data_IF_844986633810
#
_entry.id   IF_844986633810
#
_cell.length_a   1.000
_cell.length_b   1.000
_cell.length_c   1.000
_cell.angle_alpha   90.00
_cell.angle_beta   90.00
_cell.angle_gamma   90.00
#
_symmetry.space_group_name_H-M   'P 1'
#
loop_
_entity.id
_entity.type
_entity.pdbx_description
1 polymer ?
#
# COMPACT_ATOMS: atom_id res chain seq x y z
N UNK A 1 -1.03 -16.39 -16.90
CA UNK A 1 -1.62 -15.31 -16.07
C UNK A 1 -0.66 -15.02 -14.65
N UNK A 2 -0.06 -13.61 -14.60
CA UNK A 2 0.46 -13.32 -13.44
C UNK A 2 -0.32 -13.24 -12.29
N UNK A 3 0.00 -13.88 -11.06
CA UNK A 3 -0.96 -13.95 -10.32
C UNK A 3 -0.46 -12.38 -9.45
N UNK A 4 -1.65 -11.04 -9.24
CA UNK A 4 -1.36 -10.37 -8.55
C UNK A 4 -1.06 -10.81 -7.29
N UNK A 5 -0.80 -9.96 -6.50
CA UNK A 5 0.14 -9.93 -5.51
C UNK A 5 -1.31 -10.19 -4.12
N UNK A 6 -0.71 -11.55 -3.34
CA UNK A 6 -1.94 -12.23 -2.23
C UNK A 6 -2.13 -10.42 -1.40
N UNK A 7 -3.75 -10.87 -1.28
CA UNK A 7 -4.36 -9.51 0.09
C UNK A 7 -3.40 -9.47 1.19
N UNK A 8 -2.84 -10.59 1.47
CA UNK A 8 -2.14 -10.03 2.81
C UNK A 8 -0.90 -9.87 2.42
N UNK A 9 -0.16 -10.40 1.85
CA UNK A 9 1.06 -9.59 1.01
C UNK A 9 1.11 -8.09 0.72
N UNK A 10 0.13 -7.77 -0.12
CA UNK A 10 -0.67 -6.36 0.16
C UNK A 10 -0.66 -5.57 1.38
N UNK A 11 -1.36 -6.09 2.08
CA UNK A 11 -1.80 -5.51 3.60
C UNK A 11 -0.77 -5.17 4.28
N UNK A 12 0.31 -6.16 4.30
CA UNK A 12 1.63 -6.03 4.92
C UNK A 12 2.64 -4.77 3.91
N UNK A 13 3.48 -5.41 3.20
CA UNK A 13 3.93 -3.85 2.67
C UNK A 13 2.95 -2.78 1.96
N UNK A 14 1.74 -2.78 2.49
CA UNK A 14 1.40 -1.25 2.53
C UNK A 14 1.60 -1.08 3.66
N UNK A 15 1.05 -1.71 5.03
CA UNK A 15 1.05 -1.46 6.61
C UNK A 15 3.02 -0.86 6.90
N UNK A 16 3.86 -2.05 6.64
CA UNK A 16 5.27 -1.54 6.86
C UNK A 16 5.78 -0.32 5.85
N UNK A 17 5.19 -0.09 4.73
CA UNK A 17 5.44 1.52 3.97
C UNK A 17 4.37 2.52 4.74
N UNK A 18 3.73 2.41 5.16
CA UNK A 18 2.78 3.29 5.57
C UNK A 18 3.39 3.68 6.94
N UNK A 19 3.66 3.18 7.55
CA UNK A 19 4.33 3.27 8.90
C UNK A 19 5.52 4.16 8.98
N UNK A 20 6.49 4.06 8.09
CA UNK A 20 8.04 4.18 7.58
C UNK A 20 7.72 5.85 6.93
N UNK A 21 6.51 6.43 6.74
CA UNK A 21 5.78 7.88 6.47
C UNK A 21 5.33 8.54 7.24
N UNK A 22 5.45 8.54 8.32
CA UNK A 22 5.16 9.41 9.43
C UNK A 22 3.99 10.05 9.63
N UNK A 23 2.74 9.18 9.02
CA UNK A 23 1.29 9.23 9.00
C UNK A 23 0.72 9.13 10.22
N UNK A 24 -0.36 9.44 10.83
CA UNK A 24 -0.82 9.84 11.91
C UNK A 24 -1.49 7.71 11.76
N UNK A 25 -1.70 7.53 13.78
CA UNK A 25 -2.58 5.47 13.35
C UNK A 25 -3.51 5.45 13.00
N UNK A 26 -4.17 6.62 13.28
CA UNK A 26 -6.18 6.79 12.28
C UNK A 26 -5.61 6.47 10.81
N UNK A 27 -4.77 7.56 10.21
CA UNK A 27 -4.82 7.46 8.63
C UNK A 27 -4.00 6.25 7.88
N UNK A 28 -2.61 5.59 9.00
CA UNK A 28 -2.10 4.45 8.20
C UNK A 28 -3.35 2.92 8.26
N UNK A 29 -4.01 2.91 8.98
CA UNK A 29 -5.51 2.25 8.39
C UNK A 29 -6.47 2.51 6.78
N UNK A 30 -6.55 4.33 6.71
CA UNK A 30 -7.34 4.30 5.50
C UNK A 30 -5.98 4.17 4.58
N UNK A 31 -4.90 4.89 4.64
CA UNK A 31 -3.68 4.55 3.63
C UNK A 31 -3.47 2.77 3.25
N UNK A 32 -3.79 2.24 4.15
CA UNK A 32 -3.21 0.69 3.80
C UNK A 32 -4.73 0.62 2.83
N UNK A 33 -5.51 0.23 3.24
CA UNK A 33 -6.81 -0.32 2.87
C UNK A 33 -6.86 0.75 1.34
N UNK A 34 -6.39 1.36 1.29
CA UNK A 34 -6.77 2.64 -0.14
C UNK A 34 -5.85 2.09 -1.27
N UNK A 35 -4.22 1.88 -0.54
CA UNK A 35 -3.47 1.00 -1.19
C UNK A 35 -3.47 -0.78 -2.14
N UNK A 36 -4.22 -1.07 -0.97
CA UNK A 36 -4.73 -2.85 -1.10
C UNK A 36 -5.89 -2.61 -2.17
N UNK A 37 -6.80 -1.28 -2.23
CA UNK A 37 -7.65 -1.41 -3.60
C UNK A 37 -6.84 -1.00 -4.52
N UNK A 38 -5.72 -0.38 -4.80
CA UNK A 38 -5.28 0.49 -5.96
C UNK A 38 -4.09 -1.13 -6.69
N UNK A 39 -3.66 -1.54 -5.86
CA UNK A 39 -2.67 -3.02 -6.02
C UNK A 39 -3.37 -3.78 -6.69
N UNK A 40 -4.38 -4.24 -6.17
CA UNK A 40 -5.75 -5.01 -7.19
C UNK A 40 -5.95 -4.54 -8.55
N UNK A 41 -6.71 -3.04 -8.29
CA UNK A 41 -6.91 -2.80 -9.84
C UNK A 41 -5.68 -2.47 -10.29
N UNK A 42 -4.59 -2.55 -10.26
CA UNK A 42 -3.16 -2.25 -11.29
C UNK A 42 -2.91 -3.71 -11.79
N UNK A 43 -3.20 -4.21 -11.10
CA UNK A 43 -2.65 -5.55 -11.28
C UNK A 43 -1.12 -6.16 -10.75
N UNK A 44 -1.01 -5.27 -9.97
CA UNK A 44 0.83 -5.15 -9.59
C UNK A 44 1.00 -6.98 -9.06
N UNK A 45 2.23 -7.13 -9.37
CA UNK A 45 2.51 -8.60 -9.34
C UNK A 45 3.68 -8.73 -8.24
N UNK A 46 4.72 -7.22 -8.45
CA UNK A 46 5.48 -6.92 -7.38
C UNK A 46 5.66 -6.24 -6.35
N UNK A 47 6.43 -6.81 -5.76
CA UNK A 47 6.59 -6.48 -4.51
C UNK A 47 6.96 -4.66 -4.07
N UNK A 48 7.76 -4.75 -5.02
CA UNK A 48 8.92 -3.31 -5.39
C UNK A 48 7.45 -2.53 -5.76
N UNK A 49 6.69 -2.41 -6.63
CA UNK A 49 5.62 -1.50 -7.29
C UNK A 49 4.84 -1.64 -6.11
N UNK A 50 3.68 -2.14 -5.29
CA UNK A 50 3.28 -2.05 -4.14
C UNK A 50 3.79 -1.64 -3.23
N UNK A 51 5.00 -1.70 -2.82
CA UNK A 51 6.18 -0.71 -2.11
C UNK A 51 6.31 1.11 -2.32
N UNK A 52 6.50 1.80 -3.58
CA UNK A 52 6.44 2.54 -4.25
C UNK A 52 4.92 2.82 -4.67
N UNK A 53 3.93 2.34 -4.26
CA UNK A 53 2.69 3.04 -4.46
C UNK A 53 1.90 3.65 -3.02
N UNK A 54 2.69 2.37 -2.00
CA UNK A 54 2.27 2.65 -0.66
C UNK A 54 2.61 4.23 -0.31
N UNK A 55 4.16 4.26 -0.66
CA UNK A 55 4.69 5.43 -0.24
C UNK A 55 3.71 6.61 -0.74
N UNK A 56 3.77 6.81 -1.89
CA UNK A 56 3.01 7.60 -2.93
C UNK A 56 1.76 7.97 -1.95
N UNK A 57 0.75 7.07 -2.18
CA UNK A 57 -0.51 7.14 -1.13
C UNK A 57 -0.31 7.90 0.55
N UNK A 58 0.61 7.06 1.11
CA UNK A 58 0.95 7.67 2.43
C UNK A 58 1.31 9.26 2.40
N UNK A 59 2.30 9.57 1.69
CA UNK A 59 2.74 11.12 1.21
C UNK A 59 1.73 11.56 0.67
N UNK A 60 0.37 11.37 -0.39
CA UNK A 60 -0.93 12.47 -0.01
C UNK A 60 -1.74 11.98 1.17
N UNK A 61 -1.66 11.52 1.86
CA UNK A 61 -2.55 11.41 2.94
C UNK A 61 -1.75 12.32 4.42
N UNK A 62 -0.51 12.14 4.30
CA UNK A 62 0.27 12.91 5.31
C UNK A 62 0.03 14.83 4.79
N UNK A 63 0.12 15.02 3.60
CA UNK A 63 -0.33 16.56 3.31
C UNK A 63 -1.76 16.81 3.03
#
# INVERSE_FOLDING_TARGET
MAKVLDKKVIKKVAKKATKKADIAKKDIKKATKKVAKKVAKKGLTAKKDAKKLAKKVAKKIAK
#
